data_IF_977668180196
#
_entry.id   IF_977668180196
#
_cell.length_a   1.000
_cell.length_b   1.000
_cell.length_c   1.000
_cell.angle_alpha   90.00
_cell.angle_beta   90.00
_cell.angle_gamma   90.00
#
_symmetry.space_group_name_H-M   'P 1'
#
loop_
_entity.id
_entity.type
_entity.pdbx_description
1 polymer ?
#
# COMPACT_ATOMS: atom_id res chain seq x y z
N UNK A 1 -21.71 4.24 -10.67
CA UNK A 1 -21.15 3.48 -9.78
C UNK A 1 -20.13 2.94 -10.21
N UNK A 2 -19.83 2.06 -11.52
CA UNK A 2 -18.81 1.59 -12.01
C UNK A 2 -17.18 2.51 -12.26
N UNK A 3 -17.47 3.70 -12.49
CA UNK A 3 -16.41 4.39 -11.91
C UNK A 3 -15.57 4.50 -10.26
N UNK A 4 -16.32 4.45 -9.78
CA UNK A 4 -15.81 5.15 -8.29
C UNK A 4 -15.19 3.52 -7.80
N UNK A 5 -15.91 2.65 -8.00
CA UNK A 5 -15.34 1.29 -8.15
C UNK A 5 -13.83 1.07 -8.64
N UNK A 6 -13.87 1.02 -10.01
CA UNK A 6 -12.45 1.31 -10.67
C UNK A 6 -11.29 2.35 -10.52
N UNK A 7 -12.00 3.76 -9.64
CA UNK A 7 -10.96 4.34 -9.41
C UNK A 7 -10.22 3.72 -7.63
N UNK A 8 -11.02 3.32 -7.21
CA UNK A 8 -10.49 2.74 -5.87
C UNK A 8 -10.05 1.57 -6.03
N UNK A 9 -10.22 0.29 -6.80
CA UNK A 9 -9.33 -0.45 -7.46
C UNK A 9 -7.89 0.16 -7.81
N UNK A 10 -7.55 1.67 -8.59
CA UNK A 10 -6.79 1.54 -9.17
C UNK A 10 -5.95 2.13 -7.80
N UNK A 11 -6.09 2.31 -6.68
CA UNK A 11 -5.62 2.65 -5.16
C UNK A 11 -4.93 1.39 -4.79
N UNK A 12 -6.03 0.78 -4.76
CA UNK A 12 -5.48 -1.02 -3.60
C UNK A 12 -4.15 -1.57 -4.99
N UNK A 13 -4.34 -2.41 -5.72
CA UNK A 13 -3.75 -2.98 -6.70
C UNK A 13 -2.22 -2.60 -7.02
N UNK A 14 -2.05 -1.17 -6.96
CA UNK A 14 -0.52 -0.94 -7.16
C UNK A 14 0.47 -1.28 -5.26
N UNK A 15 -0.57 -1.05 -4.75
CA UNK A 15 -0.20 -1.20 -3.00
C UNK A 15 0.14 -3.05 -3.21
N UNK A 16 -0.68 -3.70 -3.69
CA UNK A 16 -0.47 -5.39 -3.73
C UNK A 16 0.99 -5.63 -4.00
N UNK A 17 1.63 -4.96 -5.13
CA UNK A 17 2.59 -5.24 -5.76
C UNK A 17 3.73 -4.44 -5.39
N UNK A 18 3.60 -3.24 -4.54
CA UNK A 18 4.76 -2.26 -3.78
C UNK A 18 4.90 -3.05 -2.30
N UNK A 19 4.15 -3.59 -1.16
CA UNK A 19 3.63 -3.94 -0.20
C UNK A 19 4.81 -4.93 0.16
N UNK A 20 4.85 -5.98 -0.83
CA UNK A 20 6.04 -7.43 -0.42
C UNK A 20 7.11 -7.04 -0.71
N UNK A 21 7.61 -6.22 -1.58
CA UNK A 21 8.84 -5.46 -1.78
C UNK A 21 9.14 -4.35 -0.42
N UNK A 22 8.45 -4.06 0.44
CA UNK A 22 8.55 -3.43 1.60
C UNK A 22 8.66 -4.62 3.59
N UNK A 23 8.52 -5.92 2.87
CA UNK A 23 8.42 -6.49 3.83
C UNK A 23 6.89 -6.48 4.47
N UNK A 24 6.40 -5.58 3.56
CA UNK A 24 4.69 -6.15 4.27
C UNK A 24 3.57 -7.09 3.74
N UNK A 25 3.20 -7.44 4.52
CA UNK A 25 1.97 -8.82 3.86
C UNK A 25 1.11 -8.07 2.76
N UNK A 26 1.13 -8.43 1.55
CA UNK A 26 -0.08 -7.96 0.46
C UNK A 26 -1.51 -7.63 1.15
N UNK A 27 -1.74 -8.37 2.23
CA UNK A 27 -3.18 -8.24 2.20
C UNK A 27 -3.31 -6.79 2.97
N UNK A 28 -1.92 -6.20 3.77
CA UNK A 28 -2.61 -4.67 4.26
C UNK A 28 -2.53 -3.24 2.80
N UNK A 29 -3.06 -4.18 1.85
CA UNK A 29 -3.42 -3.28 0.51
C UNK A 29 -4.37 -2.84 0.67
N UNK A 30 -5.94 -3.72 1.32
CA UNK A 30 -6.97 -3.19 1.68
C UNK A 30 -6.67 -2.02 2.24
N UNK A 31 -6.10 -1.90 2.96
CA UNK A 31 -6.27 -0.92 3.86
C UNK A 31 -6.71 0.77 2.86
N UNK A 32 -5.61 0.94 1.84
CA UNK A 32 -5.49 1.62 0.97
C UNK A 32 -6.97 1.82 0.44
N UNK A 33 -8.11 1.24 0.15
CA UNK A 33 -9.25 1.35 -0.27
C UNK A 33 -9.50 3.03 0.55
N UNK A 34 -8.39 3.62 1.62
CA UNK A 34 -9.53 4.88 2.15
C UNK A 34 -8.13 5.79 2.09
N UNK A 35 -8.52 6.71 1.63
CA UNK A 35 -7.30 7.55 1.25
C UNK A 35 -6.30 7.75 2.06
N UNK A 36 -6.99 7.85 3.32
CA UNK A 36 -5.87 8.08 5.03
C UNK A 36 -5.01 7.08 4.96
N UNK A 37 -5.53 5.57 4.35
CA UNK A 37 -5.43 4.40 4.66
C UNK A 37 -3.87 4.10 3.87
N UNK A 38 -4.44 5.22 2.49
CA UNK A 38 -2.90 4.78 1.51
C UNK A 38 -2.12 5.90 1.61
N UNK A 39 -1.95 7.08 2.49
CA UNK A 39 -1.36 7.95 2.98
C UNK A 39 -0.28 6.97 3.94
N UNK A 40 -0.90 6.59 5.08
CA UNK A 40 -0.47 5.79 6.29
C UNK A 40 0.45 4.78 5.34
N UNK A 41 -0.14 4.27 4.81
CA UNK A 41 1.33 2.74 4.12
C UNK A 41 1.72 3.18 2.90
N UNK A 42 2.34 4.48 2.33
CA UNK A 42 3.27 5.32 2.08
C UNK A 42 3.96 6.22 2.54
N UNK A 43 3.34 6.72 3.94
CA UNK A 43 4.30 7.06 5.27
C UNK A 43 5.15 5.45 5.66
N UNK A 44 4.68 4.35 5.85
CA UNK A 44 5.32 3.60 6.30
C UNK A 44 6.48 2.86 5.13
N UNK A 45 6.10 3.32 3.91
CA UNK A 45 7.27 2.46 2.59
C UNK A 45 8.46 3.93 2.49
N UNK A 46 8.17 5.04 3.18
CA UNK A 46 8.91 6.14 3.00
C UNK A 46 9.62 6.13 3.60
N UNK A 47 9.33 5.98 4.98
CA UNK A 47 10.03 6.25 6.62
C UNK A 47 9.87 5.19 7.53
N UNK A 48 9.29 3.42 7.14
CA UNK A 48 9.32 2.65 8.00
C UNK A 48 10.99 2.02 8.02
N UNK A 49 11.16 0.97 9.08
CA UNK A 49 12.81 0.19 9.03
C UNK A 49 12.37 -0.40 7.52
N UNK A 50 13.20 -0.54 6.79
CA UNK A 50 13.57 -1.54 6.00
C UNK A 50 14.26 -2.28 6.42
N UNK A 51 14.39 -3.56 5.54
CA UNK A 51 14.86 -4.98 5.93
C UNK A 51 16.13 -5.18 5.58
N UNK A 52 16.31 -4.50 4.30
CA UNK A 52 18.28 -3.48 3.61
C UNK A 52 19.09 -3.38 4.93
N UNK A 53 18.37 -2.70 5.64
CA UNK A 53 19.05 -1.97 6.63
C UNK A 53 19.82 -2.71 8.15
N UNK A 54 20.12 -3.64 7.49
CA UNK A 54 20.63 -5.06 8.90
C UNK A 54 21.81 -5.82 7.65
N UNK A 55 22.74 -5.06 6.83
CA UNK A 55 23.82 -5.47 5.95
C UNK A 55 24.76 -4.33 6.23
#
# INVERSE_FOLDING_TARGET
MFWVILFMAAFVVPFWKLLPGYGIASAWALVAIFPLGALALLYLMAFGPRADDRG
#
